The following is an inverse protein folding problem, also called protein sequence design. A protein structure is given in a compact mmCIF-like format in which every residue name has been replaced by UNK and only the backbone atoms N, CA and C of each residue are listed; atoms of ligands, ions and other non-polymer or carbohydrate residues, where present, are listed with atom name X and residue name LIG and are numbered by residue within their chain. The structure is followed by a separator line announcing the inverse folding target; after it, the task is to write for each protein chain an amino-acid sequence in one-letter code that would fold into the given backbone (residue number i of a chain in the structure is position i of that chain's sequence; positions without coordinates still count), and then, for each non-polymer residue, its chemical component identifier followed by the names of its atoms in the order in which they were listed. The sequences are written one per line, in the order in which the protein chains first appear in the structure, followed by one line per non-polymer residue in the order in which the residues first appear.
data_IF_439327565426
#
_entry.id   IF_439327565426
#
_cell.length_a   1.000
_cell.length_b   1.000
_cell.length_c   1.000
_cell.angle_alpha   90.00
_cell.angle_beta   90.00
_cell.angle_gamma   90.00
#
_symmetry.space_group_name_H-M   'P 1'
#
loop_
_entity.id
_entity.type
_entity.pdbx_description
1 polymer ?
#
# COMPACT_ATOMS: atom_id res chain seq x y z
N UNK A 1 10.56 -10.09 14.39
CA UNK A 1 10.48 -10.41 13.01
C UNK A 1 11.65 -10.23 12.25
N UNK A 2 11.71 -11.38 11.09
CA UNK A 2 12.54 -10.85 10.54
C UNK A 2 12.17 -10.35 8.98
N UNK A 3 12.08 -9.34 8.41
CA UNK A 3 11.71 -9.01 7.04
C UNK A 3 12.92 -8.59 6.52
N UNK A 4 12.48 -9.24 5.20
CA UNK A 4 14.15 -9.32 4.46
C UNK A 4 13.57 -8.47 3.17
N UNK A 5 14.56 -7.59 3.14
CA UNK A 5 14.69 -6.62 1.85
C UNK A 5 15.72 -6.86 0.97
N UNK A 6 14.54 -6.91 -0.20
CA UNK A 6 15.47 -7.77 -1.22
C UNK A 6 15.56 -6.52 -2.66
N UNK A 7 16.59 -6.81 -3.71
CA UNK A 7 16.21 -6.05 -4.94
C UNK A 7 15.25 -6.76 -5.83
N UNK A 8 14.02 -5.88 -6.17
CA UNK A 8 12.91 -6.45 -6.94
C UNK A 8 13.59 -7.03 -8.52
N UNK A 9 13.23 -7.99 -9.06
CA UNK A 9 13.47 -8.29 -10.44
C UNK A 9 13.23 -7.46 -11.39
N UNK A 10 13.69 -7.09 -12.46
CA UNK A 10 13.46 -5.91 -13.28
C UNK A 10 12.34 -6.42 -13.99
N UNK A 11 12.00 -7.77 -14.53
CA UNK A 11 10.87 -8.62 -15.60
C UNK A 11 9.64 -8.39 -14.37
N UNK A 12 9.92 -8.69 -13.19
CA UNK A 12 8.52 -8.64 -12.49
C UNK A 12 8.40 -7.33 -11.84
N UNK A 13 8.88 -6.28 -11.81
CA UNK A 13 9.12 -4.77 -11.76
C UNK A 13 8.01 -3.78 -12.66
N UNK A 14 9.14 -4.18 -13.57
CA UNK A 14 8.21 -3.31 -15.42
C UNK A 14 6.61 -4.30 -15.55
N UNK A 15 6.03 -5.47 -15.15
CA UNK A 15 4.97 -5.64 -15.30
C UNK A 15 3.78 -5.34 -14.41
N UNK A 16 4.55 -4.90 -12.81
CA UNK A 16 3.76 -4.34 -12.10
C UNK A 16 3.63 -2.73 -12.42
N UNK A 17 4.87 -1.91 -13.25
CA UNK A 17 4.52 -0.72 -13.63
C UNK A 17 3.58 -0.57 -14.85
N UNK A 18 3.87 -1.80 -16.23
CA UNK A 18 3.18 -1.44 -17.42
C UNK A 18 1.33 -1.75 -16.84
N UNK A 19 1.11 -2.54 -15.81
CA UNK A 19 -0.22 -3.03 -15.02
C UNK A 19 -0.83 -1.76 -15.19
N UNK A 20 -0.23 -0.10 -14.38
CA UNK A 20 -1.07 1.31 -14.51
C UNK A 20 -0.24 1.96 -15.68
N UNK A 21 -0.13 0.87 -16.40
CA UNK A 21 -0.30 2.10 -17.88
C UNK A 21 -1.26 1.36 -19.40
N UNK A 22 -2.23 0.89 -18.81
CA UNK A 22 -3.17 0.49 -19.20
C UNK A 22 -4.32 1.11 -19.95
N UNK A 23 -4.75 1.47 -21.18
CA UNK A 23 -5.56 2.07 -21.80
C UNK A 23 -6.94 2.49 -20.47
N UNK A 24 -7.21 1.34 -19.84
CA UNK A 24 -8.38 1.43 -19.18
C UNK A 24 -8.21 1.71 -17.25
N UNK A 25 -6.36 2.06 -17.37
CA UNK A 25 -6.05 2.76 -15.87
C UNK A 25 -6.28 3.94 -15.95
N UNK A 26 -7.21 4.47 -14.92
CA UNK A 26 -7.24 6.06 -14.80
C UNK A 26 -5.86 7.12 -15.01
N UNK A 27 -6.13 8.05 -15.57
CA UNK A 27 -5.00 9.14 -15.91
C UNK A 27 -4.35 9.67 -14.44
N UNK A 28 -4.43 9.63 -13.55
CA UNK A 28 -4.11 9.89 -12.13
C UNK A 28 -2.75 9.11 -11.68
N UNK A 29 -3.48 7.65 -11.99
CA UNK A 29 -2.47 6.42 -11.70
C UNK A 29 -1.74 6.41 -12.66
N UNK A 30 -1.80 6.55 -13.78
CA UNK A 30 -0.86 6.64 -14.84
C UNK A 30 0.08 7.89 -15.33
N UNK A 31 0.07 8.80 -14.51
CA UNK A 31 1.20 9.44 -13.94
C UNK A 31 1.75 9.86 -12.62
N UNK A 32 1.53 8.71 -11.76
CA UNK A 32 2.35 8.39 -10.90
C UNK A 32 3.79 8.21 -11.45
N UNK A 33 4.08 6.94 -12.38
CA UNK A 33 5.29 6.79 -12.90
C UNK A 33 5.75 8.28 -13.37
N UNK A 34 5.36 9.22 -14.24
CA UNK A 34 5.92 9.65 -14.66
C UNK A 34 6.11 11.34 -13.69
N UNK A 35 5.38 11.11 -12.30
CA UNK A 35 5.59 12.36 -11.47
C UNK A 35 7.15 11.98 -10.55
N UNK A 36 7.20 10.72 -10.32
CA UNK A 36 8.53 9.72 -10.15
C UNK A 36 9.68 9.95 -10.99
N UNK A 37 9.28 10.34 -11.99
CA UNK A 37 10.26 9.84 -13.14
C UNK A 37 9.84 11.40 -14.14
N UNK A 38 10.40 12.16 -14.01
CA UNK A 38 10.09 13.70 -15.04
C UNK A 38 10.69 14.01 -15.79
N UNK A 39 12.12 12.89 -15.99
CA UNK A 39 12.63 12.48 -17.52
C UNK A 39 11.58 12.03 -18.36
N UNK A 40 11.16 11.16 -17.99
CA UNK A 40 10.01 11.05 -18.70
C UNK A 40 9.02 11.55 -19.47
N UNK A 41 8.81 11.40 -20.79
CA UNK A 41 7.64 12.59 -21.75
C UNK A 41 6.24 11.94 -21.42
N UNK A 42 5.47 12.45 -20.52
CA UNK A 42 4.15 11.50 -20.55
C UNK A 42 2.94 12.05 -21.79
N UNK A 43 3.45 13.07 -22.03
CA UNK A 43 2.68 13.53 -23.41
C UNK A 43 2.95 12.46 -24.80
N UNK A 44 4.35 12.07 -24.97
CA UNK A 44 4.97 11.47 -25.48
C UNK A 44 3.94 10.17 -25.27
N UNK A 45 4.29 9.75 -24.15
CA UNK A 45 3.50 8.62 -23.95
C UNK A 45 2.00 8.13 -23.94
N UNK A 46 1.39 9.34 -23.74
CA UNK A 46 -0.05 9.17 -23.55
C UNK A 46 -0.51 9.30 -25.42
N UNK A 47 0.69 9.61 -26.09
CA UNK A 47 0.29 9.63 -27.72
C UNK A 47 0.27 8.16 -28.09
N UNK A 48 1.30 7.87 -27.88
CA UNK A 48 1.73 6.06 -28.15
C UNK A 48 0.30 5.44 -28.35
N UNK A 49 -0.19 4.57 -28.99
CA UNK A 49 -1.15 2.88 -28.76
C UNK A 49 -0.35 2.62 -27.40
N UNK A 50 -1.36 1.69 -26.94
CA UNK A 50 -1.00 0.77 -25.58
C UNK A 50 0.39 -0.16 -25.94
N UNK A 51 0.58 -0.75 -26.67
CA UNK A 51 2.34 -1.45 -27.31
C UNK A 51 2.84 -0.63 -27.28
N UNK A 52 3.12 0.44 -28.09
CA UNK A 52 4.09 1.18 -28.24
C UNK A 52 4.28 1.63 -27.06
N UNK A 53 3.64 2.50 -26.16
CA UNK A 53 3.69 3.04 -24.93
C UNK A 53 4.20 1.93 -24.04
N UNK A 54 4.12 1.15 -23.67
CA UNK A 54 4.76 -0.38 -23.29
C UNK A 54 6.43 -0.39 -23.81
N UNK A 55 6.49 -0.59 -24.88
CA UNK A 55 7.83 -0.39 -25.66
C UNK A 55 8.78 0.64 -24.82
N UNK A 56 7.89 1.67 -25.43
CA UNK A 56 8.74 3.27 -24.75
C UNK A 56 8.93 3.25 -23.17
N UNK A 57 8.17 2.24 -22.25
CA UNK A 57 8.40 2.85 -21.04
C UNK A 57 9.20 1.37 -20.22
N UNK A 58 8.80 0.39 -20.59
CA UNK A 58 9.91 -0.55 -20.82
C UNK A 58 11.67 0.36 -20.53
N UNK A 59 11.90 0.25 -22.41
CA UNK A 59 13.30 0.70 -22.63
C UNK A 59 13.58 1.94 -21.54
N UNK A 60 12.95 2.74 -21.20
CA UNK A 60 13.16 3.95 -20.38
C UNK A 60 13.29 3.64 -18.82
N UNK A 61 12.53 2.59 -18.21
CA UNK A 61 13.00 1.99 -16.97
C UNK A 61 14.22 1.05 -16.86
N UNK A 62 14.83 0.11 -18.14
CA UNK A 62 15.57 -0.71 -18.48
C UNK A 62 16.97 0.71 -18.08
N UNK A 63 17.13 1.47 -18.74
CA UNK A 63 17.87 2.85 -18.53
C UNK A 63 18.55 3.28 -17.16
N UNK A 64 17.54 3.56 -16.44
CA UNK A 64 16.95 3.92 -15.45
C UNK A 64 17.54 3.09 -14.16
N UNK A 65 17.56 1.58 -14.34
CA UNK A 65 17.79 0.54 -13.72
C UNK A 65 19.26 0.50 -13.73
N UNK A 66 19.61 0.39 -15.15
CA UNK A 66 21.15 0.69 -14.93
C UNK A 66 21.42 1.72 -14.95
N UNK A 67 21.57 2.57 -15.04
CA UNK A 67 22.01 4.27 -14.57
C UNK A 67 22.62 4.19 -13.33
N UNK A 68 21.12 3.57 -12.04
CA UNK A 68 20.78 3.62 -10.85
C UNK A 68 21.03 2.68 -10.08
N UNK A 69 21.86 1.45 -10.75
CA UNK A 69 21.94 0.07 -10.01
C UNK A 69 22.28 -0.35 -8.32
N UNK A 70 23.97 0.88 -8.26
CA UNK A 70 24.55 1.35 -6.91
C UNK A 70 23.33 1.80 -5.87
N UNK A 71 22.65 2.54 -6.62
CA UNK A 71 21.75 3.17 -6.03
C UNK A 71 20.76 2.54 -5.41
N UNK A 72 20.17 1.48 -6.25
CA UNK A 72 18.85 0.38 -5.71
C UNK A 72 19.26 -0.33 -5.09
N UNK A 73 21.21 -0.57 -4.94
CA UNK A 73 21.78 -1.70 -4.20
C UNK A 73 21.94 -1.16 -2.72
N UNK A 74 21.73 -0.12 -2.94
CA UNK A 74 22.25 0.72 -1.20
C UNK A 74 21.34 0.89 -0.52
N UNK A 75 19.87 1.02 -1.16
CA UNK A 75 18.61 1.28 -0.57
C UNK A 75 18.22 0.36 -0.21
N UNK A 76 18.51 -0.96 -0.73
CA UNK A 76 18.32 -2.24 -0.15
C UNK A 76 19.11 -2.71 1.07
N UNK A 77 19.94 -2.40 1.38
CA UNK A 77 21.16 -2.13 2.17
C UNK A 77 20.52 -1.12 3.48
N UNK A 78 20.33 0.17 3.34
CA UNK A 78 19.78 1.14 4.24
C UNK A 78 18.18 1.12 5.06
N UNK A 79 17.72 0.53 3.85
CA UNK A 79 16.10 -0.14 4.27
C UNK A 79 16.44 -1.33 4.96
N UNK A 80 17.22 -2.34 5.22
CA UNK A 80 17.54 -3.45 6.15
C UNK A 80 17.85 -3.08 6.83
N UNK A 81 19.03 -2.40 7.08
CA UNK A 81 19.55 -1.63 8.32
C UNK A 81 18.56 -0.64 9.58
N UNK A 82 18.09 -0.15 8.61
CA UNK A 82 16.93 0.95 9.22
C UNK A 82 15.80 -0.18 9.80
N UNK A 83 15.50 -0.83 9.25
CA UNK A 83 14.03 -1.87 9.48
C UNK A 83 14.69 -2.31 10.81
N UNK A 84 15.64 -3.11 10.87
CA UNK A 84 16.30 -3.89 12.11
C UNK A 84 16.76 -3.38 13.03
N UNK A 85 17.10 -1.79 13.34
CA UNK A 85 17.47 -1.14 14.08
C UNK A 85 16.38 -0.31 14.75
N UNK A 86 14.51 -0.04 14.20
CA UNK A 86 13.97 0.66 14.57
C UNK A 86 13.05 0.07 14.93
N UNK A 87 12.59 -1.07 14.32
CA UNK A 87 11.08 -1.82 14.12
C UNK A 87 11.24 -3.05 14.31
N UNK A 88 12.23 -3.50 14.04
CA UNK A 88 12.17 -5.18 13.73
C UNK A 88 11.47 -6.30 14.97
N UNK A 89 12.40 -5.40 16.54
CA UNK A 89 12.39 -5.87 17.96
C UNK A 89 10.76 -5.89 18.30
N UNK A 90 10.37 -4.29 17.92
CA UNK A 90 9.14 -4.12 18.34
C UNK A 90 7.91 -4.59 17.80
N UNK A 91 8.14 -4.86 16.27
CA UNK A 91 6.82 -4.95 15.17
C UNK A 91 6.24 -5.98 15.73
N UNK A 92 6.45 -7.32 16.15
CA UNK A 92 5.33 -8.84 16.44
C UNK A 92 4.57 -8.17 17.85
N UNK A 93 4.97 -7.07 18.67
CA UNK A 93 4.47 -6.87 19.56
C UNK A 93 3.24 -5.42 19.35
N UNK A 94 3.78 -5.03 18.57
CA UNK A 94 2.64 -3.64 18.02
C UNK A 94 1.64 -4.33 17.62
N UNK A 95 1.70 -5.54 16.70
CA UNK A 95 0.87 -6.21 15.83
C UNK A 95 -0.25 -6.87 16.48
N UNK A 96 0.63 -7.67 17.45
CA UNK A 96 -0.23 -8.04 18.56
C UNK A 96 -1.32 -7.48 19.25
N UNK A 97 -1.04 -6.24 19.48
CA UNK A 97 -1.50 -5.16 20.74
C UNK A 97 -2.58 -4.84 19.27
N UNK A 98 -2.82 -3.92 18.33
CA UNK A 98 -3.31 -3.54 17.51
C UNK A 98 -4.27 -4.58 17.00
N UNK A 99 -4.43 -5.82 16.66
CA UNK A 99 -4.86 -6.84 16.32
C UNK A 99 -6.05 -7.54 17.64
N UNK A 100 -4.89 -7.60 18.55
CA UNK A 100 -5.29 -8.78 19.78
C UNK A 100 -5.39 -10.10 19.54
N UNK A 101 -4.68 -10.53 18.45
CA UNK A 101 -4.42 -11.75 18.04
C UNK A 101 -2.81 -12.29 17.93
N UNK A 102 -2.55 -13.12 18.05
CA UNK A 102 -0.83 -13.72 17.87
C UNK A 102 -0.84 -13.56 15.82
N UNK A 103 0.03 -12.75 15.57
CA UNK A 103 0.72 -12.39 13.94
C UNK A 103 1.77 -13.14 13.80
N UNK A 104 2.24 -13.74 14.24
CA UNK A 104 3.40 -14.09 14.02
C UNK A 104 3.67 -15.06 12.81
N UNK A 105 2.51 -15.47 12.89
CA UNK A 105 2.48 -16.58 11.33
C UNK A 105 2.49 -16.59 9.97
N UNK A 106 1.65 -14.67 10.16
CA UNK A 106 1.80 -13.78 8.75
C UNK A 106 2.61 -12.95 8.48
N UNK A 107 3.39 -12.78 9.54
CA UNK A 107 4.65 -11.62 9.70
C UNK A 107 6.26 -11.81 9.68
N UNK A 108 6.32 -13.57 9.33
CA UNK A 108 7.62 -14.27 9.46
C UNK A 108 7.89 -14.56 7.88
N UNK A 109 7.09 -14.54 7.30
CA UNK A 109 7.02 -15.08 5.82
C UNK A 109 7.25 -13.94 4.73
N UNK A 110 7.31 -12.27 5.10
CA UNK A 110 7.36 -11.35 4.09
C UNK A 110 8.31 -10.84 3.84
N UNK A 111 8.40 -10.06 2.35
CA UNK A 111 9.41 -10.06 1.48
C UNK A 111 9.10 -8.59 0.98
N UNK A 112 10.52 -7.43 1.38
CA UNK A 112 9.95 -5.86 0.88
C UNK A 112 10.67 -5.96 -0.38
N UNK A 113 10.46 -5.52 -1.41
CA UNK A 113 11.51 -5.59 -2.76
C UNK A 113 11.11 -4.32 -3.19
N UNK A 114 12.57 -3.35 -2.97
CA UNK A 114 13.23 -2.80 -3.41
C UNK A 114 12.94 -2.47 -5.29
N UNK A 115 12.47 -1.58 -5.51
CA UNK A 115 12.45 -1.46 -7.05
C UNK A 115 12.36 0.12 -7.55
N UNK A 116 11.90 -0.23 -9.34
CA UNK A 116 11.41 0.78 -9.61
C UNK A 116 10.31 1.79 -9.47
N UNK A 117 9.48 1.21 -9.04
CA UNK A 117 7.67 1.29 -9.26
C UNK A 117 7.08 2.26 -8.30
N UNK A 118 7.03 3.04 -7.88
CA UNK A 118 6.53 4.07 -6.96
C UNK A 118 5.18 4.16 -6.86
N UNK A 119 4.60 3.51 -6.89
CA UNK A 119 3.20 2.37 -6.50
C UNK A 119 3.13 1.67 -5.13
N UNK A 120 4.33 1.18 -5.15
CA UNK A 120 4.61 0.31 -4.64
C UNK A 120 3.19 -0.51 -4.09
N UNK A 121 3.39 -1.39 -4.90
CA UNK A 121 2.21 -2.69 -5.29
C UNK A 121 2.62 -3.96 -3.98
N UNK A 122 1.47 -4.62 -3.17
CA UNK A 122 1.54 -5.74 -2.75
C UNK A 122 1.03 -6.95 -3.16
N UNK A 123 1.89 -7.91 -3.44
CA UNK A 123 1.17 -9.42 -3.82
C UNK A 123 1.39 -10.02 -2.22
N UNK A 124 -0.69 -10.39 -2.23
CA UNK A 124 -0.95 -11.26 -1.49
C UNK A 124 -0.62 -12.85 -1.44
N UNK A 125 -0.28 -13.40 -2.74
CA UNK A 125 -0.38 -15.09 -2.87
C UNK A 125 1.27 -15.40 -2.45
N UNK A 126 2.43 -14.03 -3.30
CA UNK A 126 3.58 -14.03 -2.43
C UNK A 126 4.18 -13.60 -1.32
N UNK A 127 3.45 -13.30 -0.06
CA UNK A 127 3.27 -12.26 0.78
C UNK A 127 4.37 -11.56 0.46
N UNK A 128 4.74 -10.40 -0.55
CA UNK A 128 5.70 -9.97 -0.93
C UNK A 128 5.06 -8.60 -1.18
N UNK A 129 5.86 -7.26 -0.84
CA UNK A 129 5.54 -5.87 -1.31
C UNK A 129 6.50 -5.09 -1.82
N UNK A 130 6.48 -4.00 -2.73
CA UNK A 130 7.48 -3.63 -3.44
C UNK A 130 7.53 -1.72 -2.11
N UNK A 131 9.05 -1.52 -2.70
CA UNK A 131 8.82 -0.02 -1.95
C UNK A 131 10.04 0.53 -3.21
N UNK A 132 9.51 1.85 -2.81
CA UNK A 132 10.56 2.59 -4.23
C UNK A 132 11.63 3.17 -3.81
N UNK A 133 13.02 2.70 -4.90
CA UNK A 133 14.22 2.73 -4.16
C UNK A 133 14.72 4.59 -4.03
N UNK A 134 14.23 5.54 -4.57
CA UNK A 134 13.90 6.65 -4.24
C UNK A 134 13.64 7.41 -2.90
N UNK A 135 13.04 6.13 -2.38
CA UNK A 135 12.48 7.09 -1.10
C UNK A 135 13.39 6.75 0.27
N UNK A 136 12.98 7.88 1.17
CA UNK A 136 14.11 8.22 2.27
C UNK A 136 13.37 6.83 3.17
N UNK A 137 14.36 6.37 3.93
CA UNK A 137 14.91 5.47 4.82
C UNK A 137 12.92 5.49 6.10
N UNK A 138 13.00 6.64 6.15
CA UNK A 138 11.53 7.02 6.85
C UNK A 138 10.27 6.43 6.39
N UNK A 139 10.40 7.24 4.80
CA UNK A 139 8.62 6.91 3.91
C UNK A 139 9.22 4.93 3.40
N UNK A 140 9.92 5.16 3.19
CA UNK A 140 10.27 2.92 3.08
C UNK A 140 9.70 1.96 4.45
N UNK A 141 10.44 2.68 5.33
CA UNK A 141 9.45 2.12 6.43
C UNK A 141 8.32 2.02 7.20
N UNK A 142 7.24 3.77 6.34
CA UNK A 142 6.39 3.54 6.52
C UNK A 142 5.52 2.73 5.25
N UNK A 143 5.81 3.07 4.67
CA UNK A 143 5.49 1.96 3.17
C UNK A 143 5.17 0.46 3.67
N UNK A 144 6.53 -0.04 4.58
CA UNK A 144 6.71 -0.97 4.61
C UNK A 144 5.59 -1.44 6.15
N UNK A 145 5.68 -0.48 6.68
CA UNK A 145 4.40 -1.10 7.67
C UNK A 145 2.87 -1.14 7.60
N UNK A 146 2.09 -0.05 6.31
CA UNK A 146 1.61 0.60 5.36
C UNK A 146 0.66 -1.14 4.92
N UNK A 147 1.71 -1.69 4.33
CA UNK A 147 1.69 -3.06 3.51
C UNK A 147 1.25 -3.97 4.46
N UNK A 148 2.83 -4.32 5.21
CA UNK A 148 2.05 -5.01 6.30
C UNK A 148 0.85 -5.16 7.22
N UNK A 149 0.12 -3.96 7.49
CA UNK A 149 -0.85 -3.93 7.86
C UNK A 149 -2.08 -4.25 6.95
N UNK A 150 -1.91 -4.37 5.15
CA UNK A 150 -2.86 -4.81 5.12
C UNK A 150 -3.04 -6.42 4.81
N UNK A 151 -1.71 -7.22 4.96
CA UNK A 151 -1.18 -8.37 5.12
C UNK A 151 -2.13 -8.89 6.07
N UNK A 152 -2.04 -8.38 7.16
CA UNK A 152 -2.30 -8.89 8.57
C UNK A 152 -4.06 -8.71 8.66
N UNK A 153 -4.52 -7.65 8.17
CA UNK A 153 -5.74 -7.45 7.84
C UNK A 153 -6.44 -8.48 7.36
N UNK A 154 -6.31 -8.70 6.34
CA UNK A 154 -6.52 -10.04 5.04
C UNK A 154 -6.35 -11.14 5.61
N UNK A 155 -5.29 -11.36 6.33
CA UNK A 155 -5.23 -12.77 6.97
C UNK A 155 -5.98 -12.78 7.98
N UNK A 156 -6.58 -11.76 9.10
CA UNK A 156 -7.47 -12.19 10.05
C UNK A 156 -8.80 -12.11 8.91
N UNK A 157 -9.19 -11.06 8.18
CA UNK A 157 -10.77 -11.15 7.42
C UNK A 157 -10.60 -12.80 6.87
N UNK A 158 -10.30 -13.22 5.77
CA UNK A 158 -9.99 -14.49 5.27
C UNK A 158 -10.34 -15.56 6.26
N UNK A 159 -10.15 -15.55 7.37
CA UNK A 159 -10.09 -16.52 8.48
C UNK A 159 -11.90 -16.22 9.17
N UNK A 160 -11.97 -14.64 9.15
CA UNK A 160 -13.30 -14.62 9.49
C UNK A 160 -14.97 -14.83 8.46
N UNK A 161 -14.41 -14.73 7.17
CA UNK A 161 -15.16 -14.09 6.44
C UNK A 161 -15.70 -15.54 5.56
N UNK A 162 -14.00 -16.30 5.53
CA UNK A 162 -13.87 -17.49 4.46
C UNK A 162 -14.34 -16.96 3.11
N UNK A 163 -13.72 -15.63 2.62
CA UNK A 163 -14.31 -15.48 1.31
C UNK A 163 -13.25 -15.69 0.67
N UNK A 164 -13.12 -14.47 -1.22
CA UNK A 164 -12.15 -15.15 -2.11
C UNK A 164 -11.39 -14.05 -2.24
N UNK A 165 -10.04 -14.07 -1.95
CA UNK A 165 -9.07 -13.50 -2.58
C UNK A 165 -8.85 -12.33 -3.42
N UNK A 166 -9.95 -12.98 -4.48
CA UNK A 166 -9.88 -11.78 -5.42
C UNK A 166 -10.66 -10.27 -5.31
N UNK A 167 -11.31 -10.92 -4.69
CA UNK A 167 -12.20 -9.80 -4.41
C UNK A 167 -11.44 -7.94 -2.99
N UNK A 168 -9.66 -8.86 -2.87
CA UNK A 168 -8.97 -7.71 -2.05
C UNK A 168 -8.19 -6.66 -3.41
N UNK A 169 -8.31 -7.24 -4.20
CA UNK A 169 -8.00 -5.89 -5.30
C UNK A 169 -8.43 -4.79 -5.97
N UNK A 170 -7.77 -4.27 -6.60
CA UNK A 170 -8.25 -2.72 -6.52
C UNK A 170 -9.48 -2.82 -7.18
N UNK A 171 -10.53 -1.55 -6.85
CA UNK A 171 -11.68 -1.32 -7.27
C UNK A 171 -12.84 -2.22 -6.50
N UNK A 172 -12.22 -3.06 -5.97
CA UNK A 172 -13.42 -4.17 -4.89
C UNK A 172 -13.70 -3.31 -3.85
N UNK A 173 -14.53 -3.71 -3.04
CA UNK A 173 -14.81 -2.63 -1.71
C UNK A 173 -14.27 -3.46 -0.83
N UNK A 174 -13.59 -4.46 -0.79
CA UNK A 174 -13.05 -5.04 0.05
C UNK A 174 -11.61 -4.03 0.28
N UNK A 175 -10.80 -4.29 -0.53
CA UNK A 175 -9.61 -3.79 -1.14
C UNK A 175 -9.86 -2.33 -0.72
N UNK A 176 -10.88 -1.45 -1.04
CA UNK A 176 -11.43 -0.10 -0.49
C UNK A 176 -11.55 -0.08 1.15
N UNK A 177 -12.30 -0.41 1.28
CA UNK A 177 -12.39 -0.97 2.97
C UNK A 177 -10.67 -1.04 3.66
N UNK A 178 -10.07 -1.42 3.08
CA UNK A 178 -8.51 -2.14 3.81
C UNK A 178 -8.04 -0.53 3.95
N UNK A 179 -8.13 0.24 2.39
CA UNK A 179 -7.35 1.25 2.30
C UNK A 179 -7.59 2.65 3.54
N UNK A 180 -8.71 2.26 3.75
CA UNK A 180 -9.11 3.11 4.95
C UNK A 180 -8.94 2.43 6.28
N UNK A 181 -8.97 1.33 6.47
CA UNK A 181 -8.53 1.12 8.14
C UNK A 181 -7.67 1.04 8.23
N UNK A 182 -6.39 0.81 7.40
CA UNK A 182 -4.55 0.69 7.67
C UNK A 182 -4.78 1.84 7.83
N UNK A 183 -4.74 3.10 7.49
CA UNK A 183 -5.04 4.55 8.53
C UNK A 183 -5.20 4.48 9.97
N UNK A 184 -6.69 4.16 10.06
CA UNK A 184 -7.43 4.28 11.31
C UNK A 184 -6.54 3.00 11.92
N UNK A 185 -6.09 1.66 11.95
CA UNK A 185 -4.91 0.60 12.71
C UNK A 185 -4.14 1.17 13.25
N UNK A 186 -3.17 1.95 12.01
CA UNK A 186 -1.52 2.59 12.47
C UNK A 186 -2.03 3.55 13.27
N UNK A 187 -2.72 4.49 13.34
CA UNK A 187 -3.10 5.98 14.32
C UNK A 187 -2.92 5.58 15.37
N UNK A 188 -4.24 4.88 15.35
CA UNK A 188 -4.93 3.89 16.87
C UNK A 188 -3.82 3.06 17.62
N UNK A 189 -2.86 2.52 17.55
CA UNK A 189 -2.52 1.59 18.30
C UNK A 189 -0.50 1.79 18.55
N UNK A 190 -0.31 0.81 18.95
CA UNK A 190 1.35 0.56 19.26
C UNK A 190 2.05 0.93 17.46
N UNK A 191 1.46 0.66 16.59
CA UNK A 191 2.00 0.47 15.42
C UNK A 191 2.46 2.23 15.11
N UNK A 192 2.06 3.15 15.17
CA UNK A 192 2.20 4.62 15.38
C UNK A 192 3.27 4.99 15.82
N UNK A 193 4.03 4.29 17.13
CA UNK A 193 5.03 4.58 17.79
C UNK A 193 6.34 4.03 17.31
N UNK A 194 6.52 3.22 16.23
CA UNK A 194 7.45 2.89 15.93
C UNK A 194 8.49 3.47 15.57
N UNK A 195 7.83 4.42 14.35
CA UNK A 195 8.19 5.71 13.50
C UNK A 195 7.76 6.55 13.76
N UNK A 196 8.38 8.02 13.30
CA UNK A 196 7.68 9.16 13.07
C UNK A 196 6.63 8.61 12.06
N UNK A 197 5.23 9.18 12.41
CA UNK A 197 4.50 8.98 11.22
C UNK A 197 4.28 10.22 10.27
N UNK A 198 3.96 10.15 9.05
CA UNK A 198 3.89 11.22 7.97
C UNK A 198 2.25 11.72 8.17
N UNK A 199 2.16 13.10 7.68
CA UNK A 199 1.00 13.72 7.36
C UNK A 199 0.03 12.59 6.78
N UNK A 200 0.48 11.90 6.01
CA UNK A 200 -0.98 10.68 4.92
C UNK A 200 -0.04 9.07 5.20
N UNK A 201 -1.13 8.14 5.43
CA UNK A 201 -0.44 6.98 5.27
C UNK A 201 -1.25 6.34 4.21
N UNK A 202 -2.87 7.36 4.00
CA UNK A 202 -3.75 6.60 3.00
C UNK A 202 -3.73 7.46 2.37
N UNK A 203 -4.64 7.48 1.05
CA UNK A 203 -4.44 8.29 0.20
C UNK A 203 -4.99 9.88 0.54
N UNK A 204 -4.86 10.95 0.13
CA UNK A 204 -4.82 12.34 0.73
C UNK A 204 -6.67 12.26 0.69
N UNK A 205 -7.16 11.91 -0.71
CA UNK A 205 -8.64 12.97 -0.28
C UNK A 205 -9.19 12.21 0.89
N UNK A 206 -8.94 10.87 1.59
CA UNK A 206 -9.80 10.07 2.19
C UNK A 206 -9.85 11.47 3.48
N UNK A 207 -8.91 11.89 3.91
CA UNK A 207 -8.53 13.11 5.44
C UNK A 207 -9.70 13.88 5.17
N UNK A 208 -10.06 14.59 4.05
CA UNK A 208 -11.05 15.47 4.10
C UNK A 208 -12.69 15.14 3.57
N UNK A 209 -12.42 13.85 3.26
CA UNK A 209 -13.67 13.55 2.75
C UNK A 209 -15.15 12.93 4.39
N UNK A 210 -16.00 12.99 4.19
CA UNK A 210 -17.28 13.05 5.05
C UNK A 210 -18.35 12.41 4.53
N UNK A 211 -18.86 11.47 4.81
CA UNK A 211 -19.96 10.67 5.28
C UNK A 211 -20.73 11.04 6.00
N UNK A 212 -22.68 11.30 5.89
CA UNK A 212 -22.85 11.67 6.58
C UNK A 212 -22.85 12.51 7.56
N UNK A 213 -21.84 13.85 7.14
CA UNK A 213 -21.97 14.91 7.76
C UNK A 213 -20.19 14.49 8.90
N UNK A 214 -20.22 13.38 8.84
CA UNK A 214 -18.81 13.13 9.93
C UNK A 214 -17.52 12.41 8.87
N UNK A 215 -16.47 12.96 9.78
CA UNK A 215 -14.97 12.30 8.76
C UNK A 215 -15.28 10.92 8.39
N UNK A 216 -14.84 10.67 7.36
CA UNK A 216 -14.51 8.91 7.68
C UNK A 216 -13.92 8.46 8.46
N UNK A 217 -12.33 8.96 8.92
CA UNK A 217 -11.37 8.61 9.54
C UNK A 217 -11.55 8.72 11.17
N UNK A 218 -12.81 9.50 11.94
CA UNK A 218 -13.17 9.85 12.67
C UNK A 218 -14.46 8.23 12.99
N UNK A 219 -15.11 8.01 11.81
CA UNK A 219 -15.97 6.98 12.10
C UNK A 219 -15.66 6.02 12.41
N UNK A 220 -14.19 5.26 11.57
CA UNK A 220 -13.44 4.79 11.58
C UNK A 220 -12.71 4.44 13.11
N UNK A 221 -12.19 5.45 13.43
CA UNK A 221 -11.95 5.87 14.90
C UNK A 221 -12.49 5.28 16.12
N UNK A 222 -14.04 5.57 16.05
CA UNK A 222 -14.95 4.91 16.54
C UNK A 222 -15.28 3.73 17.06
N UNK A 223 -15.31 3.22 15.91
CA UNK A 223 -15.42 1.81 15.91
C UNK A 223 -14.60 1.03 16.28
N UNK A 224 -12.97 1.38 16.06
CA UNK A 224 -11.92 0.79 16.54
C UNK A 224 -11.65 0.76 17.81
N UNK A 225 -11.32 1.92 18.54
CA UNK A 225 -11.81 1.98 19.28
C UNK A 225 -12.71 1.35 20.72
N UNK A 226 -14.05 1.40 19.66
CA UNK A 226 -14.83 0.63 20.80
C UNK A 226 -15.13 -0.79 20.56
N UNK A 227 -13.95 -1.29 19.81
CA UNK A 227 -14.38 -2.63 19.43
C UNK A 227 -14.31 -3.57 20.60
N UNK A 228 -14.62 -4.55 20.63
CA UNK A 228 -14.63 -5.82 21.46
C UNK A 228 -13.30 -6.74 21.19
N UNK A 229 -12.99 -6.95 19.57
CA UNK A 229 -11.93 -7.84 19.11
C UNK A 229 -11.88 -6.97 17.70
N UNK A 230 -10.58 -7.75 16.93
CA UNK A 230 -10.83 -7.02 15.67
C UNK A 230 -11.31 -7.49 14.98
N UNK A 231 -12.77 -8.69 15.21
CA UNK A 231 -13.48 -9.16 14.13
C UNK A 231 -14.78 -8.70 14.46
N UNK A 232 -15.06 -7.63 15.61
CA UNK A 232 -16.16 -6.87 15.50
C UNK A 232 -15.82 -5.47 14.46
N UNK A 233 -14.60 -4.76 15.01
CA UNK A 233 -14.14 -4.10 13.57
C UNK A 233 -14.48 -4.35 12.45
N UNK A 234 -14.18 -5.00 12.24
CA UNK A 234 -14.02 -5.74 10.63
C UNK A 234 -15.64 -5.70 10.40
N UNK A 235 -16.63 -6.69 10.82
CA UNK A 235 -18.13 -6.40 10.78
C UNK A 235 -18.65 -5.06 10.61
N UNK A 236 -18.59 -4.16 12.03
CA UNK A 236 -18.80 -2.77 11.70
C UNK A 236 -18.31 -2.18 10.35
N UNK A 237 -17.00 -2.01 10.15
CA UNK A 237 -16.63 -1.35 9.19
C UNK A 237 -16.81 -1.59 7.40
N UNK A 238 -17.30 -3.27 7.30
CA UNK A 238 -17.45 -3.60 6.29
C UNK A 238 -19.11 -3.44 6.03
N UNK A 239 -20.28 -3.56 7.48
CA UNK A 239 -21.23 -2.84 7.45
C UNK A 239 -21.23 -1.78 6.85
N UNK A 240 -20.55 -0.85 7.57
CA UNK A 240 -20.63 0.68 7.18
C UNK A 240 -20.37 0.88 5.70
N UNK A 241 -19.09 -0.03 5.24
CA UNK A 241 -18.87 0.50 3.96
C UNK A 241 -20.25 0.32 3.11
N UNK A 242 -20.25 -1.00 2.98
CA UNK A 242 -21.15 -1.30 1.95
C UNK A 242 -22.41 -0.51 2.21
N UNK A 243 -23.36 -0.24 3.41
CA UNK A 243 -24.37 0.91 3.08
C UNK A 243 -23.75 2.14 2.59
N UNK A 244 -22.79 2.63 2.27
CA UNK A 244 -22.06 4.08 2.15
C UNK A 244 -21.69 3.99 0.86
N UNK A 245 -21.56 2.81 0.02
CA UNK A 245 -20.66 2.29 -1.20
C UNK A 245 -21.17 3.58 -2.09
N UNK A 246 -22.32 3.86 -2.60
CA UNK A 246 -23.00 4.86 -3.49
C UNK A 246 -22.27 6.28 -3.54
N UNK A 247 -22.57 6.73 -1.97
CA UNK A 247 -21.88 8.18 -1.90
C UNK A 247 -19.87 8.14 -1.51
N UNK A 248 -19.55 7.21 -1.45
CA UNK A 248 -18.38 6.89 -0.93
C UNK A 248 -17.39 6.97 -2.57
N UNK A 249 -17.71 6.25 -3.07
CA UNK A 249 -17.64 6.15 -4.85
C UNK A 249 -17.90 7.53 -5.30
N UNK A 250 -18.84 7.75 -5.34
CA UNK A 250 -18.73 9.03 -6.00
C UNK A 250 -17.96 10.06 -5.51
N UNK A 251 -17.75 10.33 -4.23
CA UNK A 251 -17.18 11.35 -3.52
C UNK A 251 -15.05 11.16 -4.36
N UNK A 252 -14.56 9.72 -4.29
CA UNK A 252 -13.90 9.63 -4.71
C UNK A 252 -13.92 9.74 -6.08
N UNK A 253 -14.55 9.54 -6.85
CA UNK A 253 -14.64 10.35 -8.56
C UNK A 253 -14.44 11.56 -8.67
N UNK A 254 -14.75 12.50 -7.69
CA UNK A 254 -14.62 13.90 -8.00
C UNK A 254 -13.26 14.29 -6.96
N UNK A 255 -12.81 13.56 -6.00
CA UNK A 255 -11.64 13.66 -5.82
C UNK A 255 -10.69 13.57 -6.75
N UNK A 256 -10.56 12.53 -7.65
CA UNK A 256 -9.41 11.93 -9.21
C UNK A 256 -9.44 13.00 -10.04
N UNK A 257 -10.51 13.85 -10.29
CA UNK A 257 -10.21 14.84 -11.62
C UNK A 257 -9.76 15.95 -11.38
#
# INVERSE_FOLDING_TARGET
MKLNWVRKDFESDIEFILYHQQDNTPEWWRRQLFNAYPDLDYEHAKSLPESKRFEYITEQMRQESQKHENVINDSVKIFQDTWNTLIAEKLESAYRTAFGNDCSSILNNMVAEVGLNPICPRDLGDNSFSVYYRDTPQYAMMTALHEITHFVWFYFWQQHFSDNSDEYDFQNLKWLLSEIVVETIIRNSKINDLIEQPKYIAYSYFYNMTINNELIFDTMKKMYQSRTNIYDFMNKSFDWIQKNEPELRKKIAAAEK
#
